data_IF_766268672496
#
_entry.id   IF_766268672496
#
_cell.length_a   1.000
_cell.length_b   1.000
_cell.length_c   1.000
_cell.angle_alpha   90.00
_cell.angle_beta   90.00
_cell.angle_gamma   90.00
#
_symmetry.space_group_name_H-M   'P 1'
#
loop_
_entity.id
_entity.type
_entity.pdbx_description
1 polymer ?
#
# COMPACT_ATOMS: atom_id res chain seq x y z
N UNK A 1 -55.56 -13.65 -32.39
CA UNK A 1 -54.54 -12.08 -31.90
C UNK A 1 -54.11 -12.60 -30.68
N UNK A 2 -53.44 -13.69 -30.01
CA UNK A 2 -52.49 -14.30 -29.35
C UNK A 2 -51.10 -13.29 -28.67
N UNK A 3 -51.21 -12.61 -27.84
CA UNK A 3 -49.91 -12.00 -26.92
C UNK A 3 -48.95 -12.77 -26.81
N UNK A 4 -47.70 -13.38 -27.32
CA UNK A 4 -46.86 -14.07 -26.64
C UNK A 4 -46.06 -12.87 -25.12
N UNK A 5 -45.76 -13.62 -24.46
CA UNK A 5 -44.45 -12.88 -23.19
C UNK A 5 -43.24 -13.64 -23.67
N UNK A 6 -42.48 -13.09 -23.96
CA UNK A 6 -41.15 -13.57 -24.61
C UNK A 6 -40.56 -13.25 -23.15
N UNK A 7 -40.07 -14.13 -22.26
CA UNK A 7 -38.78 -14.21 -21.14
C UNK A 7 -37.43 -13.69 -21.57
N UNK A 8 -37.26 -12.64 -21.38
CA UNK A 8 -35.81 -12.11 -21.79
C UNK A 8 -34.51 -13.03 -20.79
N UNK A 9 -34.27 -14.00 -20.87
CA UNK A 9 -33.36 -14.43 -20.24
C UNK A 9 -32.29 -13.39 -20.29
N UNK A 10 -31.57 -12.92 -18.87
CA UNK A 10 -30.84 -12.29 -18.26
C UNK A 10 -29.20 -13.31 -18.40
N UNK A 11 -28.95 -13.34 -19.54
CA UNK A 11 -27.44 -13.77 -19.79
C UNK A 11 -26.46 -13.37 -19.14
N UNK A 12 -25.95 -14.18 -18.19
CA UNK A 12 -25.01 -14.08 -16.79
C UNK A 12 -24.02 -13.29 -17.85
N UNK A 13 -23.42 -12.28 -17.80
CA UNK A 13 -22.52 -11.41 -18.32
C UNK A 13 -21.23 -11.90 -18.14
N UNK A 14 -20.16 -12.70 -19.27
CA UNK A 14 -19.00 -13.67 -18.53
C UNK A 14 -18.48 -13.23 -17.79
N UNK A 15 -17.68 -13.93 -16.49
CA UNK A 15 -16.68 -13.57 -16.13
C UNK A 15 -15.90 -13.27 -17.07
N UNK A 16 -14.88 -12.24 -17.28
CA UNK A 16 -13.56 -11.90 -18.53
C UNK A 16 -12.67 -12.48 -18.30
N UNK A 17 -12.02 -12.93 -19.33
CA UNK A 17 -11.00 -13.78 -19.48
C UNK A 17 -9.65 -13.21 -19.55
N UNK A 18 -9.82 -11.94 -19.22
CA UNK A 18 -8.44 -10.92 -19.12
C UNK A 18 -7.60 -11.70 -17.96
N UNK A 19 -6.67 -11.73 -18.04
CA UNK A 19 -4.90 -12.17 -17.41
C UNK A 19 -5.15 -11.20 -16.53
N UNK A 20 -3.98 -11.17 -15.27
CA UNK A 20 -3.83 -10.31 -14.88
C UNK A 20 -2.84 -9.45 -15.28
N UNK A 21 -3.01 -7.75 -15.74
CA UNK A 21 -2.51 -6.83 -16.06
C UNK A 21 -1.62 -5.62 -15.23
N UNK A 22 -1.76 -6.41 -13.93
CA UNK A 22 -1.58 -5.21 -12.47
C UNK A 22 -1.15 -5.53 -11.56
N UNK A 23 0.13 -6.07 -11.13
CA UNK A 23 0.35 -6.55 -9.59
C UNK A 23 0.70 -5.26 -9.10
N UNK A 24 0.23 -5.11 -7.64
CA UNK A 24 0.52 -4.49 -6.72
C UNK A 24 0.96 -4.91 -5.60
N UNK A 25 2.00 -4.39 -4.75
CA UNK A 25 2.92 -5.42 -3.80
C UNK A 25 2.84 -4.10 -2.93
N UNK A 26 2.57 -4.65 -1.51
CA UNK A 26 2.92 -3.87 -0.41
C UNK A 26 4.81 -4.73 0.10
N UNK A 27 5.37 -3.63 0.41
CA UNK A 27 7.05 -3.60 0.48
C UNK A 27 7.09 -4.43 2.05
N UNK A 28 6.60 -3.87 3.54
CA UNK A 28 7.10 -4.22 4.49
C UNK A 28 6.35 -5.30 5.30
N UNK A 29 7.27 -6.79 5.01
CA UNK A 29 6.79 -8.31 5.43
C UNK A 29 6.33 -8.94 4.24
N UNK A 30 6.38 -8.22 2.93
CA UNK A 30 5.97 -8.55 1.30
C UNK A 30 6.62 -8.50 0.90
N UNK A 31 7.15 -7.57 0.32
CA UNK A 31 8.27 -7.21 -0.70
C UNK A 31 10.05 -7.37 -0.47
N UNK A 32 10.06 -7.10 1.03
CA UNK A 32 11.04 -6.58 2.10
C UNK A 32 10.58 -7.91 3.39
N UNK A 33 11.39 -8.59 3.36
CA UNK A 33 11.49 -9.63 4.44
C UNK A 33 12.39 -8.97 5.23
N UNK A 34 12.82 -9.87 6.27
CA UNK A 34 14.03 -9.94 7.80
C UNK A 34 15.37 -8.97 6.86
N UNK A 35 15.66 -9.56 6.24
CA UNK A 35 16.83 -10.06 4.39
C UNK A 35 16.67 -9.24 3.47
N UNK A 36 15.68 -8.18 3.64
CA UNK A 36 15.72 -7.22 2.39
C UNK A 36 14.86 -7.99 1.68
N UNK A 37 15.10 -7.76 0.01
CA UNK A 37 14.38 -8.45 -0.87
C UNK A 37 14.72 -10.20 -1.42
N UNK A 38 14.60 -10.83 -0.93
CA UNK A 38 14.87 -12.05 -1.93
C UNK A 38 15.47 -12.26 -3.34
N UNK A 39 16.68 -12.77 -3.57
CA UNK A 39 17.27 -12.58 -4.89
C UNK A 39 16.26 -12.88 -5.83
N UNK A 40 15.38 -13.79 -5.65
CA UNK A 40 14.71 -14.49 -6.39
C UNK A 40 13.52 -13.61 -7.29
N UNK A 41 12.72 -12.58 -6.46
CA UNK A 41 12.33 -11.51 -7.18
C UNK A 41 12.44 -10.32 -7.87
N UNK A 42 14.12 -10.09 -8.22
CA UNK A 42 14.03 -9.57 -9.00
C UNK A 42 14.07 -10.46 -10.62
N UNK A 43 14.48 -11.49 -10.99
CA UNK A 43 14.31 -12.50 -12.05
C UNK A 43 12.71 -12.53 -12.30
N UNK A 44 12.06 -12.50 -11.49
CA UNK A 44 10.41 -13.05 -11.24
C UNK A 44 9.74 -12.14 -12.02
N UNK A 45 10.06 -9.96 -11.27
CA UNK A 45 9.86 -9.27 -11.76
C UNK A 45 10.02 -8.81 -13.09
N UNK A 46 11.31 -9.48 -13.61
CA UNK A 46 12.03 -8.75 -15.21
C UNK A 46 11.06 -9.51 -15.97
N UNK A 47 10.93 -11.46 -15.55
CA UNK A 47 9.87 -11.91 -16.82
C UNK A 47 8.65 -11.76 -16.34
N UNK A 48 7.72 -11.28 -15.31
CA UNK A 48 6.38 -10.87 -15.65
C UNK A 48 6.43 -9.55 -16.47
N UNK A 49 7.29 -8.63 -15.92
CA UNK A 49 7.59 -7.31 -17.02
C UNK A 49 7.41 -7.67 -18.67
N UNK A 50 8.28 -8.35 -18.64
CA UNK A 50 8.52 -9.16 -20.34
C UNK A 50 7.10 -9.43 -21.03
N UNK A 51 6.78 -10.19 -20.06
CA UNK A 51 5.29 -10.56 -20.28
C UNK A 51 3.84 -9.29 -20.32
N UNK A 52 4.37 -8.28 -20.05
CA UNK A 52 3.44 -7.09 -20.42
C UNK A 52 2.51 -6.82 -19.42
N UNK A 53 2.71 -7.65 -17.77
CA UNK A 53 2.04 -7.52 -16.49
C UNK A 53 3.31 -6.27 -15.75
N UNK A 54 2.30 -5.09 -15.52
CA UNK A 54 2.53 -4.06 -14.71
C UNK A 54 2.89 -3.98 -13.51
N UNK A 55 3.85 -3.92 -12.71
CA UNK A 55 4.06 -3.85 -11.14
C UNK A 55 4.43 -2.59 -10.86
N UNK A 56 3.59 -2.28 -9.39
CA UNK A 56 3.68 -1.54 -9.03
C UNK A 56 3.48 -1.48 -7.58
N UNK A 57 4.00 -0.15 -5.93
CA UNK A 57 4.21 -0.60 -5.64
C UNK A 57 2.94 -0.21 -4.60
N UNK A 58 2.19 -0.66 -3.37
CA UNK A 58 1.33 -0.55 -2.63
C UNK A 58 1.49 -0.64 -1.19
N UNK A 59 2.15 0.91 -0.49
CA UNK A 59 2.71 0.64 0.76
C UNK A 59 2.31 2.18 1.91
N UNK A 60 2.78 1.85 2.72
CA UNK A 60 2.04 2.76 3.93
C UNK A 60 3.20 3.92 4.00
N UNK A 61 5.00 3.68 3.14
CA UNK A 61 5.92 4.10 3.01
C UNK A 61 6.13 5.34 2.03
N UNK A 62 6.45 6.71 2.27
CA UNK A 62 6.60 7.81 1.18
C UNK A 62 7.47 7.53 0.21
N UNK A 63 7.22 8.13 -0.28
CA UNK A 63 7.69 7.69 -1.43
C UNK A 63 9.23 8.68 -2.15
N UNK A 64 9.73 8.78 -1.36
CA UNK A 64 11.61 9.08 -0.91
C UNK A 64 11.84 8.37 -0.76
N UNK A 65 13.47 8.69 -0.66
CA UNK A 65 14.71 7.59 -0.21
C UNK A 65 14.95 6.15 -0.59
N UNK A 66 14.86 4.96 -0.21
CA UNK A 66 14.77 4.20 -0.42
C UNK A 66 13.95 3.07 -0.88
N UNK A 67 12.61 4.04 -0.36
CA UNK A 67 11.41 3.51 -1.27
C UNK A 67 11.31 3.79 -2.54
N UNK A 68 11.86 5.23 -2.96
CA UNK A 68 11.87 5.91 -4.27
C UNK A 68 12.64 4.59 -5.33
N UNK A 69 13.80 4.46 -4.76
CA UNK A 69 14.88 3.44 -5.46
C UNK A 69 14.67 2.26 -5.49
N UNK A 70 13.31 1.43 -4.55
CA UNK A 70 12.89 0.45 -4.96
C UNK A 70 11.47 0.53 -5.88
N UNK A 71 11.21 1.60 -5.93
CA UNK A 71 9.96 1.94 -6.63
C UNK A 71 10.10 1.70 -7.85
N UNK A 72 11.77 2.77 -8.30
CA UNK A 72 12.43 2.53 -9.44
C UNK A 72 13.08 1.47 -10.03
N UNK A 73 13.46 0.38 -9.26
CA UNK A 73 13.35 -1.10 -9.31
C UNK A 73 12.76 -2.13 -9.86
N UNK A 74 11.44 -1.53 -8.90
CA UNK A 74 9.89 -2.32 -9.36
C UNK A 74 9.68 -1.88 -10.74
N UNK A 75 9.21 -0.71 -11.32
CA UNK A 75 8.62 -0.42 -11.78
C UNK A 75 8.80 1.15 -12.25
N UNK A 76 9.85 1.60 -13.29
CA UNK A 76 10.24 3.28 -12.90
C UNK A 76 9.14 4.18 -13.92
N UNK A 77 8.16 3.36 -14.69
CA UNK A 77 7.30 3.88 -15.06
C UNK A 77 5.88 3.78 -14.66
N UNK A 78 5.78 2.98 -13.92
CA UNK A 78 4.69 2.60 -13.20
C UNK A 78 4.00 3.73 -12.32
N UNK A 79 2.36 2.78 -12.06
CA UNK A 79 1.91 4.16 -11.31
C UNK A 79 2.05 3.14 -9.56
N UNK A 80 2.91 3.91 -8.22
CA UNK A 80 2.87 3.30 -6.79
C UNK A 80 1.95 3.78 -6.47
N UNK A 81 1.06 3.45 -5.21
CA UNK A 81 0.72 3.92 -4.20
C UNK A 81 1.53 3.93 -3.02
N UNK A 82 1.76 4.89 -2.23
CA UNK A 82 2.67 5.64 -1.45
C UNK A 82 1.42 6.32 -0.29
N UNK A 83 2.44 6.18 0.98
CA UNK A 83 1.54 6.83 1.85
C UNK A 83 0.04 6.18 2.58
N UNK A 84 -0.30 4.94 2.05
CA UNK A 84 -1.87 4.46 2.26
C UNK A 84 -2.23 4.70 1.50
N UNK A 85 -2.54 5.24 0.44
CA UNK A 85 -3.11 5.66 -0.94
C UNK A 85 -3.21 7.52 -0.94
N UNK A 86 -2.48 8.19 -0.30
CA UNK A 86 -2.67 9.13 0.11
C UNK A 86 -1.66 10.24 -1.02
N UNK A 87 -1.09 9.63 -1.43
CA UNK A 87 -0.15 9.36 -2.96
C UNK A 87 -0.26 8.19 -4.19
N UNK A 88 -0.55 8.55 -5.88
CA UNK A 88 -0.60 7.91 -6.47
C UNK A 88 0.72 8.79 -7.55
N UNK A 89 1.98 7.86 -7.75
CA UNK A 89 2.83 8.41 -8.47
C UNK A 89 3.93 7.31 -9.47
N UNK A 90 4.70 8.14 -9.93
CA UNK A 90 5.73 7.61 -10.39
C UNK A 90 7.37 7.65 -10.57
N UNK A 91 8.19 7.15 -10.28
CA UNK A 91 9.84 7.45 -10.05
C UNK A 91 10.07 9.12 -11.42
N UNK A 92 10.21 10.02 -10.77
CA UNK A 92 10.56 11.24 -11.62
C UNK A 92 9.72 11.93 -12.15
N UNK A 93 7.95 11.53 -11.99
CA UNK A 93 7.03 12.38 -12.33
C UNK A 93 6.17 12.89 -11.55
N UNK A 94 5.41 14.44 -11.67
CA UNK A 94 4.48 14.85 -11.21
C UNK A 94 3.46 13.36 -10.46
N UNK A 95 3.00 13.76 -9.46
CA UNK A 95 2.20 12.44 -8.96
C UNK A 95 0.81 12.91 -9.10
N UNK A 96 -0.13 11.90 -10.00
CA UNK A 96 -1.02 11.61 -10.28
C UNK A 96 -2.38 11.65 -9.60
N UNK A 97 -2.46 11.52 -8.02
CA UNK A 97 -3.05 11.64 -7.06
C UNK A 97 -2.67 11.97 -5.93
N UNK A 98 -2.96 13.40 -5.48
CA UNK A 98 -2.44 13.27 -4.19
C UNK A 98 -3.71 13.89 -2.98
N UNK A 99 -4.08 13.32 -2.02
CA UNK A 99 -4.35 14.37 -0.89
C UNK A 99 -4.02 14.83 0.58
N UNK A 100 -4.39 15.59 0.48
CA UNK A 100 -3.69 16.55 1.63
C UNK A 100 -4.89 16.65 2.96
N UNK A 101 -3.71 16.30 4.01
CA UNK A 101 -4.46 16.55 5.64
C UNK A 101 -5.11 18.11 5.52
N UNK A 102 -6.83 17.90 5.96
CA UNK A 102 -6.87 19.55 6.39
C UNK A 102 -6.47 19.96 7.33
N UNK A 103 -6.54 21.53 7.74
CA UNK A 103 -5.10 21.81 8.50
C UNK A 103 -5.73 21.85 10.31
N UNK A 104 -7.05 21.69 9.99
CA UNK A 104 -8.01 21.34 11.15
C UNK A 104 -7.54 19.66 11.80
N UNK A 105 -6.99 18.44 10.90
CA UNK A 105 -6.58 17.47 11.17
C UNK A 105 -5.10 17.71 11.57
N UNK A 106 -4.40 18.50 10.87
CA UNK A 106 -3.01 18.63 11.04
C UNK A 106 -2.80 19.44 12.77
N UNK A 107 -3.74 19.88 13.40
CA UNK A 107 -3.93 20.57 14.40
C UNK A 107 -4.17 19.27 15.21
N UNK A 108 -5.12 18.70 14.99
CA UNK A 108 -5.94 17.69 16.51
C UNK A 108 -4.30 16.10 16.05
N UNK A 109 -3.82 16.49 15.01
CA UNK A 109 -3.00 15.19 15.05
C UNK A 109 -1.07 15.92 16.16
N UNK A 110 -1.42 16.91 15.70
CA UNK A 110 -0.33 17.66 16.69
C UNK A 110 -0.57 17.64 18.37
N UNK A 111 -2.14 18.23 18.44
CA UNK A 111 -2.67 17.65 20.14
C UNK A 111 -2.63 16.71 20.44
N UNK A 112 -2.88 15.44 19.82
CA UNK A 112 -3.09 14.24 20.60
C UNK A 112 -1.42 13.67 20.30
N UNK A 113 -0.28 13.80 19.22
CA UNK A 113 1.04 13.58 19.21
C UNK A 113 1.43 14.56 21.13
N UNK A 114 1.63 15.63 21.15
CA UNK A 114 1.24 16.08 22.93
C UNK A 114 0.60 15.27 23.94
N UNK A 115 -0.21 15.37 23.68
CA UNK A 115 -1.16 14.31 24.55
C UNK A 115 -0.43 13.41 25.37
N UNK A 116 -0.26 12.55 24.32
CA UNK A 116 0.40 10.82 24.34
C UNK A 116 1.92 10.88 24.36
N UNK A 117 2.45 12.12 24.26
CA UNK A 117 4.03 11.80 24.07
C UNK A 117 4.62 10.99 23.43
N UNK A 118 3.82 11.18 22.24
CA UNK A 118 4.33 10.34 20.91
C UNK A 118 4.89 11.07 19.64
N UNK A 119 6.00 10.54 18.94
CA UNK A 119 6.22 11.25 17.87
C UNK A 119 5.61 11.80 16.51
N UNK A 120 5.38 12.37 16.57
CA UNK A 120 4.19 12.91 15.20
C UNK A 120 5.55 13.43 13.70
N UNK A 121 5.29 12.56 12.83
CA UNK A 121 5.93 12.66 11.28
C UNK A 121 4.47 12.97 10.49
N UNK A 122 5.74 14.00 10.12
CA UNK A 122 4.45 15.18 8.65
C UNK A 122 5.08 14.65 7.54
N UNK A 123 4.45 14.69 6.15
CA UNK A 123 5.16 14.15 5.13
C UNK A 123 4.44 15.43 3.88
N UNK A 124 5.46 16.03 3.46
CA UNK A 124 5.59 17.64 3.17
C UNK A 124 6.21 17.15 1.58
N UNK A 125 5.66 16.94 0.41
CA UNK A 125 5.97 16.72 -1.28
C UNK A 125 6.85 15.75 -0.90
N UNK A 126 8.66 16.04 -0.89
CA UNK A 126 9.60 15.08 -0.85
C UNK A 126 10.26 15.15 0.91
N UNK A 127 9.06 15.49 1.73
CA UNK A 127 10.38 16.08 2.84
C UNK A 127 9.53 15.09 4.28
N UNK A 128 10.14 14.52 4.85
CA UNK A 128 9.89 13.79 5.99
C UNK A 128 10.11 14.96 7.06
N UNK A 129 8.60 15.65 7.99
CA UNK A 129 9.39 17.01 8.82
C UNK A 129 8.70 16.31 10.17
N UNK A 130 9.83 16.50 11.20
CA UNK A 130 9.38 16.37 12.61
C UNK A 130 9.50 17.67 13.41
N UNK A 131 9.26 17.74 14.38
CA UNK A 131 9.32 18.74 15.44
C UNK A 131 11.22 18.48 16.77
N UNK A 132 10.89 16.86 16.87
CA UNK A 132 12.31 16.39 17.12
C UNK A 132 12.41 15.19 16.85
N UNK A 133 13.44 14.27 16.84
CA UNK A 133 14.15 13.23 16.93
C UNK A 133 14.06 12.49 18.25
N UNK A 134 13.41 11.68 18.15
CA UNK A 134 13.77 10.46 19.20
C UNK A 134 14.15 9.17 18.38
N UNK A 135 14.42 8.89 19.01
CA UNK A 135 15.40 6.72 18.65
C UNK A 135 14.29 6.68 18.06
N UNK A 136 13.51 6.52 17.99
CA UNK A 136 12.19 5.58 17.16
C UNK A 136 12.37 6.05 15.55
N UNK A 137 11.67 8.01 15.90
CA UNK A 137 12.11 8.84 14.65
C UNK A 137 13.32 8.59 13.77
N UNK A 138 14.39 8.44 14.43
CA UNK A 138 15.89 8.12 13.77
C UNK A 138 15.71 6.76 13.55
N UNK A 139 15.45 5.85 13.82
CA UNK A 139 15.38 4.23 13.03
C UNK A 139 14.44 3.97 12.01
N UNK A 140 13.65 4.79 12.40
CA UNK A 140 12.31 5.04 10.79
C UNK A 140 13.03 5.63 9.54
N UNK A 141 13.38 6.79 10.10
CA UNK A 141 14.09 7.99 8.98
C UNK A 141 15.11 7.26 8.43
N UNK A 142 16.32 6.62 9.01
CA UNK A 142 17.04 5.44 8.75
C UNK A 142 16.82 4.33 7.66
N UNK A 143 15.82 3.34 8.04
CA UNK A 143 14.86 2.30 7.36
C UNK A 143 15.00 3.15 6.07
N UNK A 144 14.62 4.06 5.93
CA UNK A 144 13.63 5.29 4.80
C UNK A 144 14.99 5.53 3.94
N UNK A 145 16.59 5.52 4.40
CA UNK A 145 17.12 6.56 3.86
C UNK A 145 17.10 7.51 3.71
N UNK A 146 16.16 8.39 4.92
CA UNK A 146 15.94 9.99 4.65
C UNK A 146 17.01 11.08 5.90
N UNK A 147 16.98 12.19 5.76
CA UNK A 147 17.09 13.06 6.62
C UNK A 147 16.30 13.58 7.18
N UNK A 148 15.06 13.58 8.42
CA UNK A 148 14.61 14.48 8.53
C UNK A 148 14.44 16.11 8.43
N UNK A 149 13.51 16.93 8.08
CA UNK A 149 13.34 18.53 8.48
C UNK A 149 13.37 18.68 9.90
N UNK A 150 13.66 19.23 10.30
CA UNK A 150 13.43 19.03 11.88
C UNK A 150 13.13 21.12 11.93
N UNK A 151 11.95 20.98 12.36
CA UNK A 151 11.07 22.24 13.12
C UNK A 151 11.20 22.71 13.95
N UNK A 152 11.20 23.82 14.73
CA UNK A 152 10.84 24.51 15.96
C UNK A 152 9.95 24.09 16.50
N UNK A 153 8.69 24.18 15.52
CA UNK A 153 7.44 24.22 15.42
C UNK A 153 6.78 23.29 14.47
N UNK A 154 5.97 22.55 14.30
CA UNK A 154 5.21 22.13 13.42
C UNK A 154 4.02 23.11 12.78
N UNK A 155 3.45 24.27 13.70
CA UNK A 155 2.62 25.30 13.60
C UNK A 155 3.46 25.95 12.60
N UNK A 156 4.40 25.96 12.06
CA UNK A 156 5.06 26.97 11.52
C UNK A 156 5.04 26.58 9.94
N UNK A 157 4.47 25.40 9.38
CA UNK A 157 4.50 24.71 7.89
C UNK A 157 3.73 25.68 6.70
N UNK A 158 4.71 26.03 6.10
CA UNK A 158 4.33 26.58 5.01
C UNK A 158 3.32 25.93 4.41
N UNK A 159 3.29 24.55 4.01
CA UNK A 159 2.94 23.77 3.17
C UNK A 159 2.00 22.99 3.39
N UNK A 160 1.27 22.29 3.22
CA UNK A 160 0.14 21.21 3.70
C UNK A 160 0.39 19.54 3.43
N UNK A 161 0.56 19.46 4.57
CA UNK A 161 0.85 18.38 4.85
C UNK A 161 0.74 16.81 4.00
N UNK A 162 0.01 15.72 3.15
CA UNK A 162 0.16 14.85 2.33
C UNK A 162 -0.49 13.50 3.25
N UNK A 163 0.46 13.32 4.48
CA UNK A 163 0.31 12.44 5.22
C UNK A 163 0.85 12.44 6.97
N UNK A 164 0.82 11.24 7.59
CA UNK A 164 0.96 11.86 8.55
C UNK A 164 1.56 10.61 9.40
N UNK A 165 2.15 10.23 10.19
CA UNK A 165 2.70 8.78 10.78
C UNK A 165 2.65 8.87 12.02
N UNK A 166 2.22 8.42 13.06
CA UNK A 166 3.00 8.23 14.67
C UNK A 166 3.47 6.71 14.66
N UNK A 167 4.61 6.92 15.01
CA UNK A 167 5.42 5.59 15.41
C UNK A 167 5.03 5.33 17.06
N UNK A 168 4.25 4.06 17.51
CA UNK A 168 4.48 3.81 19.19
C UNK A 168 4.91 2.30 19.56
N UNK A 169 5.30 2.09 20.56
CA UNK A 169 5.39 1.02 20.89
C UNK A 169 3.46 -0.15 20.80
N UNK A 170 3.69 -0.92 20.87
CA UNK A 170 3.01 -2.09 20.55
C UNK A 170 1.92 -1.69 21.75
N UNK A 171 2.52 -2.06 23.14
CA UNK A 171 1.26 -2.10 24.41
C UNK A 171 0.86 -0.40 24.10
N UNK A 172 1.29 0.43 23.47
CA UNK A 172 0.82 2.05 23.46
C UNK A 172 -0.55 1.96 22.53
N UNK A 173 -0.56 0.99 21.48
CA UNK A 173 -1.46 0.98 20.34
C UNK A 173 -3.19 1.50 20.82
N UNK A 174 -3.53 0.10 21.68
CA UNK A 174 -4.94 0.65 22.00
C UNK A 174 -5.12 1.96 22.72
N UNK A 175 -4.28 2.71 23.18
CA UNK A 175 -4.51 3.69 23.59
C UNK A 175 -5.00 4.93 22.77
N UNK A 176 -3.88 4.89 21.40
CA UNK A 176 -3.77 5.86 20.68
C UNK A 176 -4.90 5.54 19.48
N UNK A 177 -5.28 4.32 19.00
CA UNK A 177 -6.28 4.19 18.62
C UNK A 177 -7.59 4.50 18.94
N UNK A 178 -8.07 4.40 19.87
CA UNK A 178 -9.03 5.43 20.55
C UNK A 178 -9.53 6.55 19.88
N UNK A 179 -7.92 7.16 20.73
CA UNK A 179 -8.16 8.26 20.03
C UNK A 179 -7.49 9.05 18.37
N UNK A 180 -7.44 8.20 17.65
CA UNK A 180 -7.24 8.30 16.18
C UNK A 180 -8.56 8.18 15.95
N UNK A 181 -9.79 7.08 16.35
CA UNK A 181 -10.88 7.02 16.39
C UNK A 181 -11.64 8.21 16.32
N UNK A 182 -11.18 9.05 16.78
CA UNK A 182 -12.00 10.39 17.35
C UNK A 182 -12.01 11.62 16.47
N UNK A 183 -10.97 10.78 15.47
CA UNK A 183 -10.26 11.96 14.70
C UNK A 183 -11.24 12.27 13.52
N UNK A 184 -11.30 13.90 13.78
CA UNK A 184 -12.45 13.96 11.88
C UNK A 184 -11.90 14.32 11.20
N UNK A 185 -12.37 13.51 10.17
CA UNK A 185 -11.51 14.01 8.40
C UNK A 185 -10.99 12.93 8.21
N UNK A 186 -10.44 12.25 8.82
CA UNK A 186 -8.54 11.30 9.05
C UNK A 186 -9.16 9.89 8.42
N UNK A 187 -8.53 9.09 7.85
CA UNK A 187 -8.33 7.81 8.08
C UNK A 187 -7.05 7.38 8.64
N UNK A 188 -7.06 6.25 9.20
CA UNK A 188 -6.28 5.92 10.38
C UNK A 188 -5.71 4.60 9.62
N UNK A 189 -4.62 3.67 9.56
CA UNK A 189 -4.60 2.13 9.49
C UNK A 189 -3.03 2.22 10.33
N UNK A 190 -3.34 0.82 11.10
CA UNK A 190 -1.67 0.56 11.67
C UNK A 190 -1.47 -0.58 10.81
N UNK A 191 0.42 -0.25 10.55
CA UNK A 191 1.15 -1.58 10.14
C UNK A 191 2.47 -1.68 11.01
N UNK A 192 2.98 -3.02 10.67
CA UNK A 192 4.18 -3.32 11.47
C UNK A 192 5.28 -3.75 10.32
N UNK A 193 6.27 -3.74 10.76
CA UNK A 193 7.69 -4.28 9.87
C UNK A 193 8.61 -5.25 10.80
N UNK A 194 9.04 -6.14 9.70
CA UNK A 194 9.83 -6.98 10.46
C UNK A 194 10.79 -6.23 10.99
N UNK A 195 11.41 -4.96 10.78
CA UNK A 195 12.67 -4.62 11.18
C UNK A 195 12.54 -3.73 12.90
N UNK A 196 11.35 -3.24 13.31
CA UNK A 196 10.86 -3.21 14.21
C UNK A 196 9.61 -3.77 14.85
N UNK A 197 9.74 -4.73 14.90
CA UNK A 197 8.82 -5.88 15.91
C UNK A 197 7.80 -4.87 16.83
N UNK A 198 8.77 -4.25 17.52
CA UNK A 198 7.87 -4.01 18.71
C UNK A 198 7.13 -2.54 18.44
N UNK A 199 6.82 -2.07 17.48
CA UNK A 199 6.52 -0.62 16.93
C UNK A 199 5.62 -1.12 16.30
N UNK A 200 4.18 0.36 16.15
CA UNK A 200 2.98 0.13 15.29
C UNK A 200 3.40 1.28 14.63
N UNK A 201 3.53 1.55 13.56
CA UNK A 201 3.24 2.50 12.33
C UNK A 201 2.10 2.48 12.11
N UNK A 202 1.74 4.11 11.99
CA UNK A 202 -0.12 4.49 12.43
C UNK A 202 0.05 5.57 11.91
N UNK A 203 -0.10 5.31 10.19
CA UNK A 203 -0.45 6.16 8.52
C UNK A 203 -1.44 6.88 9.15
N UNK A 204 -2.08 8.25 8.90
CA UNK A 204 -2.84 9.07 9.09
C UNK A 204 -3.11 9.77 7.78
N UNK A 205 -3.96 9.17 6.96
CA UNK A 205 -4.49 9.94 5.54
C UNK A 205 -5.93 10.79 5.62
N UNK A 206 -6.03 11.71 4.79
CA UNK A 206 -7.35 12.17 4.61
C UNK A 206 -8.52 10.82 4.40
N UNK A 207 -9.95 11.66 5.52
CA UNK A 207 -10.73 10.88 4.87
C UNK A 207 -11.36 10.08 3.98
N UNK A 208 -11.18 8.83 3.80
CA UNK A 208 -11.58 8.04 2.42
C UNK A 208 -10.37 7.47 1.52
N UNK A 209 -9.24 8.23 2.10
CA UNK A 209 -7.80 7.70 1.66
C UNK A 209 -7.60 6.19 2.07
N UNK A 210 -6.95 5.13 1.77
CA UNK A 210 -6.49 4.05 1.94
C UNK A 210 -6.29 3.44 0.78
N UNK A 211 -5.21 2.11 0.37
CA UNK A 211 -4.93 1.55 0.04
C UNK A 211 -6.22 0.89 -1.23
N UNK A 212 -7.08 0.23 -0.90
CA UNK A 212 -7.91 0.07 -1.70
C UNK A 212 -8.98 0.86 -2.08
N UNK A 213 -9.04 2.21 -1.49
CA UNK A 213 -9.27 3.49 -2.40
C UNK A 213 -8.38 4.05 -3.55
N UNK A 214 -7.29 3.90 -3.24
CA UNK A 214 -6.24 4.20 -4.48
C UNK A 214 -6.36 3.87 -5.34
N UNK A 215 -6.31 1.71 -4.91
CA UNK A 215 -6.51 0.88 -5.90
C UNK A 215 -7.43 1.13 -7.06
N UNK A 216 -8.72 0.98 -6.38
CA UNK A 216 -9.77 1.39 -6.98
C UNK A 216 -9.76 2.61 -8.01
N UNK A 217 -8.91 3.77 -7.40
CA UNK A 217 -8.62 5.01 -8.28
C UNK A 217 -8.00 4.70 -9.63
N UNK A 218 -6.55 3.82 -9.38
CA UNK A 218 -6.01 3.65 -10.36
C UNK A 218 -6.72 2.75 -11.24
N UNK A 219 -7.84 1.80 -11.05
CA UNK A 219 -8.24 0.91 -12.16
C UNK A 219 -8.54 1.65 -12.78
N UNK A 220 -9.48 2.65 -12.34
CA UNK A 220 -10.13 3.64 -13.30
C UNK A 220 -9.12 4.05 -14.16
N UNK A 221 -8.28 4.64 -13.51
CA UNK A 221 -7.50 5.47 -14.33
C UNK A 221 -6.68 4.77 -15.27
N UNK A 222 -6.38 3.64 -15.41
CA UNK A 222 -5.75 2.92 -16.20
C UNK A 222 -6.52 2.19 -17.31
N UNK A 223 -7.42 2.51 -17.24
CA UNK A 223 -9.05 1.53 -17.67
C UNK A 223 -8.53 -0.33 -18.08
N UNK A 224 -8.06 -0.23 -16.55
CA UNK A 224 -8.25 -1.72 -16.00
C UNK A 224 -9.86 -1.88 -15.42
N UNK A 225 -10.07 -3.30 -15.12
CA UNK A 225 -10.79 -3.87 -14.32
C UNK A 225 -10.46 -4.38 -13.42
N UNK A 226 -11.37 -4.39 -12.08
CA UNK A 226 -11.08 -5.13 -10.59
C UNK A 226 -10.19 -6.86 -11.24
N UNK A 227 -11.05 -7.59 -11.71
CA UNK A 227 -10.75 -9.12 -12.51
C UNK A 227 -9.11 -9.22 -12.84
N UNK A 228 -8.67 -7.58 -13.72
CA UNK A 228 -7.48 -7.56 -13.89
C UNK A 228 -5.87 -7.18 -13.15
N UNK A 229 -6.78 -7.09 -11.65
CA UNK A 229 -5.65 -6.54 -10.78
C UNK A 229 -5.45 -7.53 -9.85
N UNK A 230 -4.01 -7.76 -9.12
CA UNK A 230 -3.81 -8.64 -7.81
C UNK A 230 -2.46 -7.52 -7.12
N UNK A 231 -3.19 -7.92 -5.79
CA UNK A 231 -2.61 -7.35 -4.72
C UNK A 231 -1.89 -8.48 -4.00
N UNK A 232 -0.74 -7.75 -3.50
CA UNK A 232 -0.09 -9.45 -2.66
C UNK A 232 0.81 -8.40 -1.20
N UNK A 233 0.35 -9.09 -0.11
CA UNK A 233 0.72 -8.28 1.03
C UNK A 233 0.47 -8.99 2.20
N UNK A 234 0.66 -8.76 3.36
CA UNK A 234 1.04 -9.09 4.73
C UNK A 234 0.02 -8.72 5.60
N UNK A 235 -0.19 -7.42 5.85
CA UNK A 235 -0.86 -6.76 7.08
C UNK A 235 -2.38 -6.95 7.66
N UNK A 236 -2.54 -6.00 8.23
CA UNK A 236 -4.39 -5.69 8.47
C UNK A 236 -4.92 -4.53 7.16
N UNK A 237 -3.15 -3.99 7.53
CA UNK A 237 -4.01 -2.28 6.18
C UNK A 237 -3.62 -3.28 4.35
N UNK A 238 -3.64 -4.46 4.25
CA UNK A 238 -4.19 -5.19 3.41
C UNK A 238 -5.08 -5.57 3.17
N UNK A 239 -6.10 -5.67 3.96
CA UNK A 239 -7.58 -6.86 3.95
C UNK A 239 -8.77 -5.41 3.12
N UNK A 240 -8.91 -4.26 2.96
CA UNK A 240 -9.17 -3.45 1.94
C UNK A 240 -9.02 -3.09 0.69
N UNK A 241 -7.01 -3.50 0.60
CA UNK A 241 -6.59 -3.61 -0.18
C UNK A 241 -7.01 -5.04 -1.65
N UNK A 242 -7.50 -5.96 -0.70
CA UNK A 242 -7.87 -7.19 -1.09
C UNK A 242 -9.15 -7.41 -1.73
N UNK A 243 -9.89 -6.26 -0.90
CA UNK A 243 -11.55 -6.21 -1.70
C UNK A 243 -11.36 -5.52 -3.11
N UNK A 244 -10.48 -4.50 -2.84
CA UNK A 244 -9.99 -3.56 -4.39
C UNK A 244 -10.08 -4.91 -5.48
N UNK A 245 -9.53 -5.53 -5.56
CA UNK A 245 -8.44 -6.64 -6.54
C UNK A 245 -9.11 -7.63 -7.09
N UNK A 246 -8.85 -8.12 -8.44
CA UNK A 246 -9.72 -10.00 -8.65
C UNK A 246 -8.85 -10.53 -7.68
N UNK A 247 -7.55 -10.67 -7.72
CA UNK A 247 -6.93 -11.89 -7.01
C UNK A 247 -5.90 -11.16 -6.08
N UNK A 248 -6.15 -11.70 -4.88
CA UNK A 248 -5.60 -11.17 -3.78
C UNK A 248 -4.78 -12.24 -2.68
N UNK A 249 -3.73 -12.33 -2.85
CA UNK A 249 -2.36 -12.81 -2.08
C UNK A 249 -1.63 -12.63 -0.86
N UNK A 250 -1.62 -13.03 0.03
CA UNK A 250 -1.42 -13.18 1.10
C UNK A 250 0.15 -13.77 1.33
N UNK A 251 0.77 -13.26 2.15
CA UNK A 251 2.40 -14.42 2.39
C UNK A 251 2.03 -14.95 3.12
N UNK A 252 3.30 -16.19 3.72
CA UNK A 252 2.73 -17.03 4.88
C UNK A 252 3.16 -16.47 5.98
N UNK A 253 3.69 -15.54 6.27
CA UNK A 253 3.88 -14.82 7.63
C UNK A 253 2.99 -13.58 7.89
N UNK A 254 2.08 -13.64 6.99
CA UNK A 254 0.78 -12.51 7.11
C UNK A 254 -0.39 -12.76 8.19
N UNK A 255 -1.38 -12.18 9.49
CA UNK A 255 -1.72 -12.79 10.23
C UNK A 255 -2.86 -13.97 9.72
N UNK A 256 -3.34 -14.61 10.34
CA UNK A 256 -4.23 -16.01 10.39
C UNK A 256 -5.49 -15.19 9.55
N UNK A 257 -5.95 -14.03 10.08
CA UNK A 257 -7.01 -13.14 9.21
C UNK A 257 -6.81 -12.67 7.95
N UNK A 258 -5.39 -12.24 7.82
CA UNK A 258 -5.16 -12.14 6.29
C UNK A 258 -5.07 -12.83 5.10
N UNK A 259 -4.42 -14.35 5.58
CA UNK A 259 -4.13 -15.08 5.29
C UNK A 259 -5.59 -15.58 4.66
N UNK A 260 -6.42 -15.76 5.69
CA UNK A 260 -7.90 -16.41 5.15
C UNK A 260 -8.65 -15.57 4.56
N UNK A 261 -8.58 -14.31 4.55
CA UNK A 261 -9.30 -13.14 3.60
C UNK A 261 -8.47 -13.78 2.13
N UNK A 262 -7.33 -13.67 2.12
CA UNK A 262 -7.07 -14.28 0.41
C UNK A 262 -7.00 -15.20 -0.63
N UNK A 263 -7.05 -14.82 -1.33
CA UNK A 263 -7.87 -16.28 -2.78
C UNK A 263 -6.88 -17.07 -2.89
N UNK A 264 -5.37 -16.88 -2.41
CA UNK A 264 -3.99 -17.42 -2.55
C UNK A 264 -3.29 -17.37 -1.54
N UNK A 265 -2.09 -18.21 -0.93
CA UNK A 265 -1.75 -18.04 0.07
C UNK A 265 0.02 -18.33 -0.32
N UNK A 266 0.55 -17.33 -0.69
CA UNK A 266 2.46 -18.11 -1.16
C UNK A 266 2.97 -18.29 -0.16
N UNK A 267 4.25 -18.64 -0.27
CA UNK A 267 5.40 -18.86 0.55
C UNK A 267 6.11 -17.27 1.55
N UNK A 268 6.88 -17.29 2.33
CA UNK A 268 7.32 -16.44 3.36
C UNK A 268 8.05 -15.46 2.28
N UNK A 269 8.46 -14.23 3.24
CA UNK A 269 8.85 -12.84 2.58
C UNK A 269 10.28 -13.16 2.48
N UNK A 270 10.82 -13.66 3.17
CA UNK A 270 12.61 -14.32 3.29
C UNK A 270 12.52 -15.56 2.46
N UNK A 271 11.47 -15.90 1.83
CA UNK A 271 11.69 -16.99 1.12
C UNK A 271 11.52 -16.89 -0.66
N UNK A 272 11.00 -14.93 -0.88
CA UNK A 272 11.11 -14.71 -1.94
C UNK A 272 9.44 -15.17 -2.40
N UNK A 273 8.24 -14.93 -1.24
CA UNK A 273 6.76 -14.75 -1.47
C UNK A 273 6.55 -14.27 -2.95
N UNK A 274 6.90 -12.66 -2.86
CA UNK A 274 6.54 -12.31 -4.49
C UNK A 274 6.78 -13.22 -5.83
N UNK A 275 8.27 -13.55 -5.78
CA UNK A 275 8.59 -14.40 -6.56
C UNK A 275 7.38 -15.87 -7.11
N UNK A 276 7.14 -16.14 -5.84
CA UNK A 276 6.36 -17.46 -5.68
C UNK A 276 4.54 -17.03 -6.50
N UNK A 277 4.19 -15.46 -6.24
CA UNK A 277 3.38 -15.03 -6.43
C UNK A 277 3.23 -14.79 -7.96
N UNK A 278 4.01 -13.64 -8.58
CA UNK A 278 4.52 -13.76 -9.98
C UNK A 278 4.39 -15.15 -11.06
N UNK A 279 5.14 -15.86 -10.84
CA UNK A 279 5.26 -16.83 -11.22
C UNK A 279 3.58 -17.94 -11.38
N UNK A 280 3.12 -18.39 -9.98
CA UNK A 280 1.57 -17.99 -10.04
C UNK A 280 0.69 -17.75 -11.09
N UNK A 281 1.03 -16.48 -11.42
CA UNK A 281 0.44 -15.36 -11.53
C UNK A 281 0.60 -15.81 -13.55
N UNK A 282 1.84 -16.19 -13.94
CA UNK A 282 2.28 -16.34 -15.17
C UNK A 282 1.79 -17.45 -15.71
N UNK A 283 1.89 -18.53 -14.72
CA UNK A 283 1.52 -19.94 -14.86
C UNK A 283 -0.12 -20.35 -15.40
N UNK A 284 -1.16 -19.16 -14.69
CA UNK A 284 -2.18 -19.09 -15.36
C UNK A 284 -2.47 -18.70 -16.47
N UNK A 285 -1.61 -17.81 -17.44
CA UNK A 285 -1.93 -16.99 -17.92
C UNK A 285 -1.33 -17.83 -19.04
N UNK A 286 -0.30 -18.46 -18.97
CA UNK A 286 -0.01 -19.37 -20.15
C UNK A 286 -0.74 -21.11 -20.30
N UNK A 287 -1.37 -21.44 -19.03
CA UNK A 287 -2.69 -22.20 -19.24
C UNK A 287 -3.76 -21.63 -19.73
N UNK A 288 -4.39 -20.29 -19.71
CA UNK A 288 -5.46 -20.15 -20.45
C UNK A 288 -5.22 -19.98 -21.89
N UNK A 289 -4.17 -19.43 -22.41
CA UNK A 289 -3.27 -19.27 -23.83
C UNK A 289 -3.59 -20.97 -24.62
N UNK A 290 -3.17 -21.94 -24.16
CA UNK A 290 -2.67 -23.11 -24.75
C UNK A 290 -4.93 -23.35 -24.78
N UNK A 291 -5.46 -23.29 -23.54
CA UNK A 291 -6.71 -24.29 -23.65
C UNK A 291 -7.81 -22.73 -24.90
N UNK A 292 -7.19 -22.28 -24.92
CA UNK A 292 -7.87 -21.36 -26.07
C UNK A 292 -7.29 -21.30 -27.66
N UNK A 293 -6.27 -22.23 -28.18
CA UNK A 293 -5.99 -22.90 -29.71
C UNK A 293 -6.75 -24.04 -29.62
#
# INVERSE_FOLDING_TARGET
>A
MTRHRESGSHSAAGRGTDGIRLVLLDVDGTLIGNHGVHPRVWPALAKARGEGIRVGLCTGRPGIGSTLELAAEVGPDEPHILLSGAVVGSPGRPPMLTTSLAPPLVRALRDLAAAHGVPLELYIGEAMVVEQLDRITVLHAESLGVTPTVLASLADLTDQPVAACFTVPRDQWASLEAACAGLPLASVSAATTPWAPDSIFVNVGAAGTSKGAAISWLIKHLDLTRDSVAMVGDGMNDLDAFDAVGLSIAVAGAPLEVRTAADLVVGDADQGAVADALEHILGRQAGNHQSAC
#
